data_IF_779023592814
#
_entry.id   IF_779023592814
#
_cell.length_a   1.000
_cell.length_b   1.000
_cell.length_c   1.000
_cell.angle_alpha   90.00
_cell.angle_beta   90.00
_cell.angle_gamma   90.00
#
_symmetry.space_group_name_H-M   'P 1'
#
loop_
_entity.id
_entity.type
_entity.pdbx_description
1 polymer ?
#
# COMPACT_ATOMS: atom_id res chain seq x y z
N UNK A 1 22.13 -42.36 -3.54
CA UNK A 1 22.07 -40.73 -3.48
C UNK A 1 20.57 -40.40 -2.84
N UNK A 2 20.52 -40.08 -2.08
CA UNK A 2 19.30 -39.41 -1.23
C UNK A 2 18.60 -38.32 -2.14
N UNK A 3 17.39 -39.06 -2.87
CA UNK A 3 16.45 -38.19 -3.23
C UNK A 3 16.02 -37.32 -2.25
N UNK A 4 15.90 -35.94 -2.27
CA UNK A 4 15.46 -34.97 -1.36
C UNK A 4 14.27 -35.24 -1.62
N UNK A 5 12.87 -35.16 -0.88
CA UNK A 5 11.85 -34.97 -1.49
C UNK A 5 11.47 -33.71 -1.90
N UNK A 6 10.64 -33.51 -2.81
CA UNK A 6 10.07 -31.96 -3.72
C UNK A 6 9.87 -31.03 -2.59
N UNK A 7 10.58 -30.21 -2.66
CA UNK A 7 10.32 -29.05 -1.67
C UNK A 7 8.73 -28.13 -1.91
N UNK A 8 7.70 -28.08 -1.42
CA UNK A 8 6.15 -27.76 -1.96
C UNK A 8 6.23 -26.39 -1.90
N UNK A 9 5.76 -25.56 -3.12
CA UNK A 9 6.16 -24.15 -3.64
C UNK A 9 4.25 -23.46 -3.54
N UNK A 10 4.01 -22.64 -2.97
CA UNK A 10 2.77 -22.03 -2.47
C UNK A 10 2.42 -20.31 -3.40
N UNK A 11 1.17 -20.22 -3.31
CA UNK A 11 1.17 -18.82 -3.69
C UNK A 11 1.07 -18.10 -2.34
N UNK A 12 1.65 -16.78 -2.61
CA UNK A 12 2.00 -16.33 -1.19
C UNK A 12 2.96 -16.33 -0.21
N UNK A 13 3.69 -17.51 -0.47
CA UNK A 13 5.19 -17.53 -0.10
C UNK A 13 6.14 -16.36 -0.60
N UNK A 14 6.94 -16.09 0.27
CA UNK A 14 8.27 -15.30 0.03
C UNK A 14 9.72 -16.40 -0.40
N UNK A 15 10.53 -15.70 -1.21
CA UNK A 15 11.27 -16.65 -1.96
C UNK A 15 12.44 -15.39 -2.39
N UNK A 16 13.59 -15.73 -2.18
CA UNK A 16 14.91 -15.22 -2.87
C UNK A 16 15.49 -15.58 -3.91
N UNK A 17 16.25 -14.55 -4.81
CA UNK A 17 16.53 -15.24 -5.99
C UNK A 17 17.63 -14.19 -6.38
N UNK A 18 18.46 -14.24 -7.38
CA UNK A 18 19.25 -13.51 -8.01
C UNK A 18 18.60 -13.11 -9.53
N UNK A 19 18.38 -12.00 -9.80
CA UNK A 19 17.88 -11.79 -11.19
C UNK A 19 19.14 -11.87 -12.09
N UNK A 20 18.21 -11.80 -13.34
CA UNK A 20 18.70 -12.07 -14.46
C UNK A 20 19.64 -10.60 -15.06
N UNK A 21 19.41 -9.65 -14.53
CA UNK A 21 19.39 -8.45 -15.48
C UNK A 21 20.79 -8.41 -14.67
N UNK A 22 21.46 -8.69 -13.66
CA UNK A 22 22.86 -8.38 -13.19
C UNK A 22 23.43 -9.71 -13.16
N UNK A 23 25.17 -9.81 -13.54
CA UNK A 23 25.61 -10.52 -13.92
C UNK A 23 25.95 -11.13 -12.47
N UNK A 24 26.29 -12.72 -12.03
CA UNK A 24 26.74 -13.45 -10.77
C UNK A 24 27.33 -13.05 -10.03
N UNK A 25 27.14 -12.81 -8.92
CA UNK A 25 28.19 -12.25 -7.98
C UNK A 25 28.03 -10.46 -7.66
N UNK A 26 26.80 -9.65 -8.24
CA UNK A 26 26.58 -8.62 -8.45
C UNK A 26 25.94 -8.62 -7.43
N UNK A 27 26.41 -7.63 -6.40
CA UNK A 27 25.29 -7.07 -5.07
C UNK A 27 24.02 -6.78 -5.37
N UNK A 28 24.39 -6.07 -6.75
CA UNK A 28 22.80 -5.43 -7.27
C UNK A 28 21.80 -6.59 -7.59
N UNK A 29 22.52 -7.95 -7.77
CA UNK A 29 21.41 -9.11 -8.51
C UNK A 29 20.16 -9.82 -7.43
N UNK A 30 20.71 -9.72 -6.14
CA UNK A 30 20.04 -10.24 -5.04
C UNK A 30 18.17 -9.72 -5.05
N UNK A 31 17.77 -10.36 -5.10
CA UNK A 31 16.01 -9.80 -4.78
C UNK A 31 15.18 -10.86 -3.50
N UNK A 32 14.44 -9.89 -3.17
CA UNK A 32 12.85 -10.96 -2.02
C UNK A 32 11.80 -10.23 -3.10
N UNK A 33 11.00 -11.90 -3.02
CA UNK A 33 9.76 -11.61 -3.82
C UNK A 33 8.68 -12.07 -2.89
N UNK A 34 7.48 -12.40 -3.18
CA UNK A 34 6.71 -12.54 -2.57
C UNK A 34 5.84 -13.30 -4.31
N UNK A 35 5.90 -14.78 -4.11
CA UNK A 35 5.13 -15.54 -5.44
C UNK A 35 3.25 -15.19 -4.99
N UNK A 36 3.08 -14.72 -6.33
CA UNK A 36 1.71 -14.05 -6.83
C UNK A 36 0.86 -14.53 -7.45
N UNK A 37 1.18 -15.92 -7.95
CA UNK A 37 0.66 -16.86 -8.50
C UNK A 37 1.11 -18.41 -9.08
N UNK A 38 1.09 -19.67 -8.63
CA UNK A 38 1.67 -20.52 -9.34
C UNK A 38 0.55 -21.55 -10.14
N UNK A 39 0.99 -21.76 -11.18
CA UNK A 39 0.43 -22.70 -12.20
C UNK A 39 1.43 -23.57 -12.76
N UNK A 40 0.90 -25.31 -12.42
CA UNK A 40 1.41 -26.31 -12.15
C UNK A 40 1.63 -26.65 -13.88
N UNK A 41 0.64 -25.98 -14.94
CA UNK A 41 0.06 -26.59 -16.06
C UNK A 41 1.70 -26.91 -17.03
N UNK A 42 1.73 -28.12 -17.79
CA UNK A 42 2.88 -28.65 -18.08
C UNK A 42 3.74 -28.04 -19.12
N UNK A 43 2.74 -26.38 -20.01
CA UNK A 43 3.38 -26.02 -21.04
C UNK A 43 3.05 -24.48 -20.38
N UNK A 44 3.59 -23.84 -18.91
CA UNK A 44 3.53 -23.05 -18.68
C UNK A 44 5.01 -22.55 -18.36
N UNK A 45 5.90 -22.17 -19.42
CA UNK A 45 7.04 -21.36 -19.38
C UNK A 45 7.50 -20.70 -17.88
N UNK A 46 6.50 -19.60 -17.32
CA UNK A 46 6.98 -18.96 -16.12
C UNK A 46 5.70 -19.11 -15.08
N UNK A 47 5.66 -20.49 -14.33
CA UNK A 47 5.07 -20.91 -13.77
C UNK A 47 4.51 -19.89 -12.29
N UNK A 48 5.64 -19.28 -11.93
CA UNK A 48 5.26 -18.42 -10.43
C UNK A 48 5.83 -16.90 -11.27
N UNK A 49 4.52 -16.23 -11.65
CA UNK A 49 4.41 -14.79 -11.36
C UNK A 49 4.84 -14.33 -9.86
N UNK A 50 5.40 -12.98 -9.56
CA UNK A 50 6.02 -12.50 -8.52
C UNK A 50 5.72 -10.67 -8.11
N UNK A 51 5.68 -10.40 -7.45
CA UNK A 51 5.02 -9.20 -7.61
C UNK A 51 6.62 -8.38 -7.40
N UNK A 52 7.72 -8.40 -7.88
CA UNK A 52 8.44 -7.80 -8.33
C UNK A 52 8.53 -8.17 -10.33
N UNK A 53 7.19 -8.38 -10.48
CA UNK A 53 7.09 -8.64 -11.75
C UNK A 53 8.33 -8.86 -12.53
N UNK A 54 9.14 -9.64 -12.44
CA UNK A 54 10.65 -10.20 -13.01
C UNK A 54 10.29 -11.33 -13.08
N UNK A 55 10.55 -11.87 -14.32
CA UNK A 55 10.27 -13.17 -14.98
C UNK A 55 11.38 -14.02 -14.25
N UNK A 56 10.07 -15.21 -14.00
CA UNK A 56 11.41 -16.65 -12.88
C UNK A 56 11.44 -17.60 -13.75
N UNK A 57 12.43 -17.79 -14.31
CA UNK A 57 12.37 -19.38 -15.02
C UNK A 57 12.34 -20.43 -14.51
N UNK A 58 12.15 -21.63 -14.95
CA UNK A 58 12.15 -22.92 -14.51
C UNK A 58 13.43 -23.45 -13.81
N UNK A 59 14.41 -22.91 -14.42
CA UNK A 59 16.02 -23.29 -14.03
C UNK A 59 16.38 -22.44 -13.23
N UNK A 60 16.08 -20.83 -13.01
CA UNK A 60 16.45 -20.44 -11.60
C UNK A 60 16.33 -20.89 -10.96
N UNK A 61 17.71 -20.38 -9.59
CA UNK A 61 17.86 -21.23 -8.56
C UNK A 61 17.15 -20.14 -7.55
N UNK A 62 16.50 -20.29 -6.39
CA UNK A 62 15.90 -19.32 -5.47
C UNK A 62 15.59 -20.47 -4.17
N UNK A 63 15.34 -19.82 -3.33
CA UNK A 63 15.21 -19.90 -1.87
C UNK A 63 13.79 -19.15 -1.28
N UNK A 64 12.85 -20.54 -0.70
CA UNK A 64 11.73 -19.56 0.21
C UNK A 64 12.64 -19.92 1.39
N UNK A 65 11.85 -18.53 1.70
CA UNK A 65 11.91 -18.10 3.09
C UNK A 65 10.67 -17.53 4.08
N UNK A 66 10.18 -17.48 3.98
CA UNK A 66 8.61 -17.82 4.54
C UNK A 66 7.79 -18.28 3.64
N UNK A 67 6.99 -18.65 4.67
CA UNK A 67 5.45 -19.23 3.92
C UNK A 67 4.31 -17.80 4.14
N UNK A 68 3.16 -18.43 3.31
CA UNK A 68 1.90 -17.24 3.10
C UNK A 68 1.72 -16.55 4.09
N UNK A 69 2.03 -17.32 5.45
CA UNK A 69 1.42 -16.30 6.54
C UNK A 69 2.89 -15.64 7.78
N UNK A 70 3.94 -15.65 7.03
CA UNK A 70 5.04 -14.78 7.34
C UNK A 70 5.93 -15.83 7.95
N UNK A 71 5.63 -16.96 8.24
CA UNK A 71 6.38 -17.86 9.00
C UNK A 71 7.58 -18.23 8.60
N UNK A 72 9.00 -17.63 8.77
CA UNK A 72 10.27 -18.22 8.56
C UNK A 72 10.23 -19.62 7.95
N UNK A 73 10.70 -20.40 6.89
CA UNK A 73 11.20 -21.49 6.39
C UNK A 73 12.21 -21.69 6.12
N UNK A 74 12.77 -22.66 6.65
CA UNK A 74 14.35 -23.78 6.78
C UNK A 74 14.54 -24.76 5.17
N UNK A 75 14.62 -23.68 3.98
CA UNK A 75 14.91 -24.20 3.03
C UNK A 75 16.81 -23.82 2.36
N UNK A 76 16.40 -24.95 1.50
CA UNK A 76 17.95 -24.48 0.99
C UNK A 76 17.91 -23.74 -0.76
N UNK A 77 18.78 -23.44 -1.37
CA UNK A 77 18.53 -23.08 -2.36
C UNK A 77 18.54 -23.83 -3.75
N UNK A 78 17.65 -24.01 -4.65
CA UNK A 78 17.02 -25.31 -5.32
C UNK A 78 16.04 -24.39 -6.68
N UNK A 79 16.86 -25.37 -7.90
CA UNK A 79 15.78 -24.60 -8.88
C UNK A 79 14.57 -24.45 -9.30
N UNK A 80 14.18 -23.59 -9.15
CA UNK A 80 12.70 -24.07 -9.21
C UNK A 80 11.35 -24.76 -9.99
N UNK A 81 12.43 -25.50 -11.36
CA UNK A 81 11.89 -26.93 -11.23
C UNK A 81 12.11 -28.56 -10.69
N UNK A 82 12.49 -28.12 -9.43
CA UNK A 82 12.90 -29.52 -8.56
C UNK A 82 11.67 -29.07 -7.34
N UNK A 83 10.64 -28.17 -7.75
CA UNK A 83 9.90 -27.67 -6.11
C UNK A 83 8.49 -28.63 -6.96
N UNK A 84 7.55 -28.99 -6.24
CA UNK A 84 6.16 -29.16 -6.62
C UNK A 84 5.12 -28.27 -6.19
N UNK A 85 4.67 -27.27 -7.44
CA UNK A 85 3.92 -26.84 -7.50
C UNK A 85 3.00 -26.51 -7.37
N UNK A 86 1.95 -25.99 -5.95
CA UNK A 86 0.51 -26.22 -5.96
C UNK A 86 -0.19 -24.94 -6.34
N UNK A 87 -0.83 -24.97 -7.62
CA UNK A 87 -1.37 -24.18 -8.24
C UNK A 87 -2.55 -23.12 -7.37
N UNK A 88 -2.44 -22.10 -7.35
CA UNK A 88 -2.65 -21.13 -6.69
C UNK A 88 -2.72 -19.35 -6.68
N UNK A 89 -3.88 -18.67 -5.90
CA UNK A 89 -3.70 -17.40 -6.77
C UNK A 89 -3.31 -16.54 -5.18
N UNK A 90 -2.48 -15.09 -5.09
CA UNK A 90 -2.40 -14.68 -4.16
C UNK A 90 -2.46 -13.44 -4.15
N UNK A 91 -2.74 -12.37 -3.86
CA UNK A 91 -2.66 -10.69 -3.76
C UNK A 91 -2.18 -10.00 -3.36
N UNK A 92 -0.44 -10.59 -4.26
CA UNK A 92 0.88 -9.80 -3.63
C UNK A 92 0.45 -8.49 -4.05
N UNK A 93 1.26 -7.39 -3.11
CA UNK A 93 1.28 -6.25 -3.41
C UNK A 93 2.86 -5.60 -4.48
N UNK A 94 2.59 -5.18 -5.64
CA UNK A 94 3.12 -5.13 -6.21
C UNK A 94 3.86 -3.61 -5.94
N UNK A 95 5.28 -3.33 -6.59
CA UNK A 95 5.53 -1.49 -6.17
C UNK A 95 4.45 -0.41 -7.05
N UNK A 96 4.33 -1.14 -7.87
CA UNK A 96 2.96 -0.29 -8.89
C UNK A 96 2.04 0.02 -7.84
N UNK A 97 1.44 -1.25 -7.95
CA UNK A 97 -0.08 -0.91 -7.13
C UNK A 97 0.74 0.17 -5.29
N UNK A 98 1.55 -0.18 -4.64
CA UNK A 98 1.86 0.57 -3.51
C UNK A 98 1.61 1.97 -3.71
N UNK A 99 2.50 2.53 -5.20
CA UNK A 99 2.88 3.61 -5.61
C UNK A 99 1.25 4.34 -5.39
N UNK A 100 0.75 3.31 -6.57
CA UNK A 100 -0.03 4.47 -6.97
C UNK A 100 -1.55 4.15 -5.37
N UNK A 101 -1.80 3.56 -4.85
CA UNK A 101 -2.31 3.82 -3.34
C UNK A 101 -1.81 4.75 -2.50
N UNK A 102 -0.57 5.19 -2.46
CA UNK A 102 0.20 6.09 -1.99
C UNK A 102 -0.65 7.56 -2.35
N UNK A 103 -0.30 7.35 -3.73
CA UNK A 103 -0.74 8.65 -4.85
C UNK A 103 -2.02 9.21 -4.72
N UNK A 104 -3.30 8.12 -4.29
CA UNK A 104 -4.49 8.40 -3.99
C UNK A 104 -4.67 8.62 -2.57
N UNK A 105 -3.85 8.10 -1.92
CA UNK A 105 -3.95 8.35 -0.36
C UNK A 105 -4.06 10.07 -0.09
N UNK A 106 -2.85 10.21 -0.52
CA UNK A 106 -2.15 11.78 -0.54
C UNK A 106 -3.17 12.98 -1.63
N UNK A 107 -3.76 12.44 -2.61
CA UNK A 107 -4.47 13.57 -3.53
C UNK A 107 -5.97 13.13 -2.74
N UNK A 108 -5.91 12.01 -1.82
CA UNK A 108 -7.70 12.45 -1.26
C UNK A 108 -7.49 13.40 0.16
N UNK A 109 -6.18 12.88 0.79
CA UNK A 109 -5.99 14.01 2.33
C UNK A 109 -5.84 15.42 1.65
N UNK A 110 -4.99 15.84 0.23
CA UNK A 110 -5.13 16.79 -0.10
C UNK A 110 -6.61 17.80 -0.19
N UNK A 111 -7.56 16.62 -0.59
CA UNK A 111 -9.07 17.17 -0.86
C UNK A 111 -9.61 17.85 0.50
N UNK A 112 -9.06 16.38 0.95
CA UNK A 112 -9.59 16.61 2.77
C UNK A 112 -9.25 18.25 3.64
N UNK A 113 -8.17 18.21 3.50
CA UNK A 113 -7.13 19.40 3.88
C UNK A 113 -8.19 20.83 3.50
N UNK A 114 -8.62 21.23 2.25
CA UNK A 114 -8.87 22.05 1.57
C UNK A 114 -10.62 22.03 2.25
N UNK A 115 -11.16 21.07 1.96
CA UNK A 115 -12.47 21.08 2.70
C UNK A 115 -12.57 21.15 4.15
N UNK A 116 -11.95 20.96 4.63
CA UNK A 116 -11.91 21.59 6.31
C UNK A 116 -11.17 22.85 6.52
N UNK A 117 -10.49 23.35 5.90
CA UNK A 117 -9.97 24.62 5.60
C UNK A 117 -11.00 25.77 5.69
N UNK A 118 -11.97 24.98 4.33
CA UNK A 118 -13.12 25.88 3.77
C UNK A 118 -14.13 25.68 4.75
N UNK A 119 -14.54 24.98 5.52
CA UNK A 119 -15.43 25.04 6.38
C UNK A 119 -14.96 25.33 8.10
N UNK A 120 -13.82 25.33 8.30
CA UNK A 120 -12.84 26.50 9.49
C UNK A 120 -13.46 27.99 9.16
N UNK A 121 -13.25 28.05 8.07
CA UNK A 121 -13.06 29.98 7.33
C UNK A 121 -14.65 29.94 7.12
N UNK A 122 -15.59 29.64 7.22
CA UNK A 122 -17.36 29.06 6.86
C UNK A 122 -17.90 29.55 8.46
N UNK A 123 -17.22 28.74 9.34
CA UNK A 123 -17.36 28.68 10.60
C UNK A 123 -17.02 30.27 11.21
N UNK A 124 -16.03 30.38 11.11
CA UNK A 124 -15.38 31.90 11.37
C UNK A 124 -16.55 33.16 10.93
N UNK A 125 -16.80 32.85 10.02
CA UNK A 125 -17.65 34.23 9.16
C UNK A 125 -18.94 34.34 9.88
N UNK A 126 -19.32 34.14 11.38
CA UNK A 126 -20.64 34.29 12.22
C UNK A 126 -20.43 36.35 12.28
N UNK A 127 -21.73 36.62 12.12
CA UNK A 127 -21.15 38.22 11.77
C UNK A 127 -22.06 38.14 12.86
N UNK A 128 -21.55 38.83 14.02
CA UNK A 128 -22.03 39.52 15.02
C UNK A 128 -22.77 40.32 14.83
N UNK A 129 -23.74 40.09 15.36
CA UNK A 129 -25.50 40.70 15.20
C UNK A 129 -24.75 42.15 15.64
N UNK A 130 -25.58 43.01 15.37
CA UNK A 130 -25.23 44.89 15.36
C UNK A 130 -25.78 44.78 16.93
N UNK A 131 -25.53 44.99 18.18
CA UNK A 131 -26.03 44.96 19.15
C UNK A 131 -26.69 46.19 19.21
N UNK A 132 -28.04 46.95 19.28
CA UNK A 132 -28.73 47.59 18.67
C UNK A 132 -28.89 48.86 20.47
N UNK A 133 -27.63 49.61 20.02
CA UNK A 133 -27.72 50.64 20.88
C UNK A 133 -29.52 51.36 20.75
N UNK A 134 -30.01 50.90 22.50
CA UNK A 134 -31.12 51.88 22.93
C UNK A 134 -30.27 52.58 23.39
N UNK A 135 -30.64 54.40 22.65
CA UNK A 135 -30.13 55.22 23.42
C UNK A 135 -31.53 56.04 24.06
N UNK A 136 -31.69 55.69 25.28
CA UNK A 136 -32.89 56.16 26.36
C UNK A 136 -32.23 57.74 26.27
N UNK A 137 -32.68 58.80 25.51
CA UNK A 137 -32.83 60.20 25.42
C UNK A 137 -33.73 60.72 26.55
N UNK A 138 -33.66 61.26 28.18
CA UNK A 138 -34.43 61.67 28.91
C UNK A 138 -34.81 63.30 28.59
N UNK A 139 -35.86 63.42 27.65
CA UNK A 139 -36.30 64.78 27.28
C UNK A 139 -37.72 64.83 28.70
N UNK A 140 -37.03 65.43 29.57
CA UNK A 140 -38.22 66.07 30.76
C UNK A 140 -38.68 67.11 29.90
N UNK A 141 -39.50 67.80 29.68
CA UNK A 141 -40.00 68.86 29.16
C UNK A 141 -41.30 69.02 30.62
N UNK A 142 -41.06 70.15 31.36
CA UNK A 142 -42.55 71.02 31.66
C UNK A 142 -41.85 72.15 31.90
N UNK A 143 -42.40 73.00 31.11
CA UNK A 143 -43.34 73.91 31.07
C UNK A 143 -44.14 74.50 32.21
N UNK A 144 -44.32 75.58 33.14
CA UNK A 144 -44.83 76.05 33.95
C UNK A 144 -44.75 77.42 34.33
N UNK A 145 -45.11 78.06 34.05
CA UNK A 145 -45.24 79.92 33.92
C UNK A 145 -45.98 79.78 35.24
N UNK A 146 -45.67 81.00 35.89
CA UNK A 146 -46.09 82.16 36.38
C UNK A 146 -45.29 83.26 36.92
N UNK A 147 -46.02 84.05 36.64
CA UNK A 147 -45.98 85.71 37.41
C UNK A 147 -44.57 86.87 37.29
#
# INVERSE_FOLDING_TARGET
MSELAPEVLRAGEAIEYNSLAFERGDRGGYRRAVVARVDSGADVDFPIPVNTLEVIPPDMILKPVADRFGIPLKATWSKLRTFELVTGTFSAETRASALNKALEGAVTAAFDAVRDRHRDASEEIVPERPQSSTCSSSDAESNLDHV
#
